data_IF_789193120629
#
_entry.id   IF_789193120629
#
_cell.length_a   1.000
_cell.length_b   1.000
_cell.length_c   1.000
_cell.angle_alpha   90.00
_cell.angle_beta   90.00
_cell.angle_gamma   90.00
#
_symmetry.space_group_name_H-M   'P 1'
#
loop_
_entity.id
_entity.type
_entity.pdbx_description
1 polymer ?
#
# COMPACT_ATOMS: atom_id res chain seq x y z
N UNK A 1 -24.20 15.96 -0.18
CA UNK A 1 -24.20 16.51 0.94
C UNK A 1 -22.70 17.40 1.24
N UNK A 2 -22.34 18.76 1.52
CA UNK A 2 -21.44 18.87 2.02
C UNK A 2 -20.63 18.57 2.62
N UNK A 3 -19.50 18.03 2.73
CA UNK A 3 -18.87 17.75 3.59
C UNK A 3 -18.79 18.73 4.86
N UNK A 4 -18.15 18.32 6.04
CA UNK A 4 -18.35 19.33 7.19
C UNK A 4 -16.98 20.05 6.98
N UNK A 5 -16.75 21.45 6.95
CA UNK A 5 -15.54 21.91 6.92
C UNK A 5 -14.74 21.57 7.58
N UNK A 6 -13.89 21.18 7.46
CA UNK A 6 -12.62 20.69 8.34
C UNK A 6 -11.99 22.13 8.74
N UNK A 7 -11.64 22.17 9.91
CA UNK A 7 -11.14 23.17 10.50
C UNK A 7 -9.14 23.31 10.02
N UNK A 8 -9.02 24.38 9.02
CA UNK A 8 -7.70 24.63 8.88
C UNK A 8 -6.48 23.88 9.46
N UNK A 9 -5.76 23.20 8.91
CA UNK A 9 -4.62 22.58 9.28
C UNK A 9 -3.72 23.35 8.86
N UNK A 10 -2.21 23.12 10.02
CA UNK A 10 -0.88 23.54 8.81
C UNK A 10 -0.38 21.95 8.99
N UNK A 11 0.23 21.55 7.86
CA UNK A 11 0.72 20.22 7.44
C UNK A 11 2.29 20.32 6.95
N UNK A 12 3.15 20.20 7.51
CA UNK A 12 4.46 20.02 7.03
C UNK A 12 4.86 19.28 5.95
N UNK A 13 4.93 18.86 4.54
CA UNK A 13 5.70 18.24 3.84
C UNK A 13 6.93 17.92 3.99
N UNK A 14 7.85 17.01 4.28
CA UNK A 14 9.08 16.60 4.35
C UNK A 14 8.94 16.22 2.87
N UNK A 15 10.10 16.51 2.03
CA UNK A 15 10.54 15.61 0.80
C UNK A 15 9.36 16.02 -0.16
N UNK A 16 9.70 17.09 -1.46
CA UNK A 16 9.12 17.29 -2.34
C UNK A 16 9.26 16.92 -3.35
N UNK A 17 9.97 15.41 -3.47
CA UNK A 17 9.94 14.41 -4.85
C UNK A 17 8.30 14.32 -5.45
N UNK A 18 8.13 13.79 -6.54
CA UNK A 18 6.56 13.24 -7.07
C UNK A 18 5.66 12.96 -6.20
N UNK A 19 5.97 12.26 -5.32
CA UNK A 19 4.85 11.92 -4.31
C UNK A 19 4.47 12.95 -3.55
N UNK A 20 5.88 13.63 -2.44
CA UNK A 20 5.30 14.37 -1.65
C UNK A 20 4.62 16.12 -2.05
N UNK A 21 5.02 16.28 -3.83
CA UNK A 21 4.28 17.25 -4.63
C UNK A 21 2.56 16.72 -4.52
N UNK A 22 2.65 15.47 -4.44
CA UNK A 22 1.11 15.05 -4.84
C UNK A 22 0.23 15.39 -3.84
N UNK A 23 0.87 15.23 -2.46
CA UNK A 23 0.92 14.83 -1.13
C UNK A 23 -0.08 16.49 -0.51
N UNK A 24 1.12 17.67 -1.08
CA UNK A 24 1.11 19.05 -1.19
C UNK A 24 -0.15 19.41 -1.55
N UNK A 25 -0.67 18.94 -3.15
CA UNK A 25 -1.51 19.17 -3.48
C UNK A 25 -2.72 18.82 -3.62
N UNK A 26 -2.61 17.30 -2.80
CA UNK A 26 -4.61 16.91 -2.41
C UNK A 26 -4.87 17.71 -0.77
N UNK A 27 -3.59 17.82 0.38
CA UNK A 27 -4.08 18.53 0.91
C UNK A 27 -4.31 20.16 1.08
N UNK A 28 -3.39 20.89 0.23
CA UNK A 28 -3.98 22.48 -0.85
C UNK A 28 -5.34 22.12 -0.77
N UNK A 29 -5.74 21.31 -1.77
CA UNK A 29 -6.76 21.17 -2.49
C UNK A 29 -7.90 20.76 -1.28
N UNK A 30 -7.74 20.19 -0.02
CA UNK A 30 -8.28 20.53 1.07
C UNK A 30 -8.74 21.32 1.98
N UNK A 31 -8.52 22.68 1.49
CA UNK A 31 -8.00 23.70 2.50
C UNK A 31 -6.99 23.73 3.52
N UNK A 32 -6.26 22.46 3.57
CA UNK A 32 -5.03 22.68 4.22
C UNK A 32 -3.85 24.27 4.22
N UNK A 33 -3.36 24.90 5.32
CA UNK A 33 -2.22 25.20 4.67
C UNK A 33 -0.72 24.47 4.64
N UNK A 34 -0.19 24.73 3.67
CA UNK A 34 0.91 23.28 3.41
C UNK A 34 1.92 24.30 3.63
N UNK A 35 3.50 23.82 4.18
CA UNK A 35 4.35 24.10 4.58
C UNK A 35 5.44 22.97 3.96
N UNK A 36 6.52 23.76 3.34
CA UNK A 36 7.58 22.19 2.95
C UNK A 36 9.24 22.39 3.58
N UNK A 37 9.29 20.91 3.21
CA UNK A 37 10.63 21.20 3.96
C UNK A 37 11.26 20.02 2.77
N UNK A 38 12.50 20.53 2.01
CA UNK A 38 13.19 20.06 0.69
C UNK A 38 14.77 20.42 0.79
N UNK A 39 15.53 19.72 0.50
CA UNK A 39 17.23 20.29 0.21
C UNK A 39 16.96 20.74 -1.29
N UNK A 40 15.66 20.76 -2.00
CA UNK A 40 15.58 21.31 -3.74
C UNK A 40 15.17 22.56 -3.68
N UNK A 41 15.69 23.99 -4.62
CA UNK A 41 15.20 24.72 -4.60
C UNK A 41 13.34 24.81 -4.29
N UNK A 42 12.83 25.59 -4.13
CA UNK A 42 11.46 25.69 -3.79
C UNK A 42 10.78 25.54 -2.79
N UNK A 43 11.33 24.45 -2.15
CA UNK A 43 11.20 24.84 -0.06
C UNK A 43 10.90 25.82 0.67
N UNK A 44 9.65 25.84 1.78
CA UNK A 44 9.96 26.70 2.92
C UNK A 44 11.18 26.80 3.55
N UNK A 45 11.37 25.54 3.87
CA UNK A 45 13.18 25.41 4.76
C UNK A 45 14.00 23.97 3.77
N UNK A 46 15.21 24.23 4.17
CA UNK A 46 15.81 23.07 3.46
C UNK A 46 15.96 21.79 4.42
N UNK A 47 15.86 22.30 5.52
CA UNK A 47 15.90 21.09 6.39
C UNK A 47 14.48 21.59 8.16
N UNK A 48 14.28 20.44 8.41
CA UNK A 48 13.39 19.64 9.50
C UNK A 48 13.58 20.83 10.76
N UNK A 49 14.71 21.00 11.14
CA UNK A 49 15.37 22.08 12.37
C UNK A 49 15.15 23.48 11.59
N UNK A 50 15.11 23.61 10.99
CA UNK A 50 14.22 25.40 10.22
C UNK A 50 12.99 25.73 10.42
N UNK A 51 12.09 24.80 10.35
CA UNK A 51 10.37 24.76 10.41
C UNK A 51 10.23 25.47 11.93
N UNK A 52 9.86 27.01 12.00
CA UNK A 52 9.74 27.21 13.08
C UNK A 52 8.45 27.14 14.27
N UNK A 53 9.01 27.22 15.20
CA UNK A 53 7.84 26.82 16.37
C UNK A 53 6.79 25.28 15.55
N UNK A 54 7.56 24.29 15.94
CA UNK A 54 7.08 22.73 15.73
C UNK A 54 5.63 22.42 16.43
N UNK A 55 5.29 23.17 17.74
CA UNK A 55 4.00 22.93 18.35
C UNK A 55 2.96 23.28 17.46
N UNK A 56 3.07 24.51 16.85
CA UNK A 56 1.85 24.67 15.41
C UNK A 56 1.64 23.88 14.65
N UNK A 57 2.72 22.64 14.27
CA UNK A 57 2.43 21.43 12.87
C UNK A 57 1.06 20.61 13.51
N UNK A 58 0.10 20.54 12.58
CA UNK A 58 -0.54 19.70 13.44
C UNK A 58 -0.41 18.43 12.47
N UNK A 59 0.33 18.33 11.80
CA UNK A 59 1.06 17.17 10.83
C UNK A 59 1.81 17.36 10.11
N UNK A 60 3.05 16.04 10.71
CA UNK A 60 4.32 16.29 9.61
C UNK A 60 3.77 15.09 8.32
N UNK A 61 4.06 14.90 7.26
CA UNK A 61 4.22 14.22 6.03
C UNK A 61 5.82 14.08 5.70
N UNK A 62 5.86 12.92 5.88
CA UNK A 62 7.31 12.33 5.79
C UNK A 62 7.11 11.43 4.09
N UNK A 63 7.73 12.10 2.92
CA UNK A 63 7.62 11.95 1.82
C UNK A 63 9.10 11.74 1.16
N UNK A 64 10.07 11.53 1.55
CA UNK A 64 11.68 11.43 1.82
C UNK A 64 11.94 9.91 0.86
N UNK A 65 12.89 9.72 0.70
CA UNK A 65 13.48 8.63 0.41
C UNK A 65 13.47 7.67 1.50
N UNK A 66 13.09 6.14 1.08
CA UNK A 66 12.78 5.09 2.53
C UNK A 66 14.19 5.22 3.33
N UNK A 67 15.73 5.49 3.17
CA UNK A 67 16.98 5.54 3.76
C UNK A 67 16.83 6.50 4.47
N UNK A 68 15.98 8.11 4.58
CA UNK A 68 16.77 9.20 5.16
C UNK A 68 15.28 9.26 6.12
N UNK A 69 14.15 8.03 6.16
CA UNK A 69 12.79 8.12 6.96
C UNK A 69 12.76 7.89 8.37
N UNK A 70 13.97 7.60 8.89
CA UNK A 70 14.49 7.19 10.29
C UNK A 70 14.59 8.17 10.82
N UNK A 71 16.15 8.71 10.65
CA UNK A 71 16.99 9.99 10.55
C UNK A 71 15.89 11.33 10.51
N UNK A 72 14.47 11.83 9.29
CA UNK A 72 13.48 12.86 9.15
C UNK A 72 13.30 12.01 10.79
N UNK A 73 12.69 11.41 10.62
CA UNK A 73 11.20 11.21 12.08
C UNK A 73 12.32 10.97 13.71
N UNK A 74 13.34 11.00 13.57
CA UNK A 74 13.99 11.28 14.88
C UNK A 74 14.41 12.83 14.75
N UNK A 75 14.70 13.10 13.84
CA UNK A 75 14.65 14.94 13.96
C UNK A 75 13.36 15.44 14.16
N UNK A 76 12.06 15.31 13.48
CA UNK A 76 10.97 15.68 13.79
C UNK A 76 10.42 15.45 15.22
N UNK A 77 10.96 14.14 16.11
CA UNK A 77 10.43 14.01 17.48
C UNK A 77 10.90 14.50 18.25
N UNK A 78 12.41 14.49 18.57
CA UNK A 78 13.42 15.68 18.95
C UNK A 78 13.09 16.88 19.20
N UNK A 79 12.37 17.63 17.83
CA UNK A 79 11.87 19.09 18.12
C UNK A 79 10.45 19.13 18.81
N UNK A 80 8.98 17.84 18.49
CA UNK A 80 8.25 17.97 18.83
C UNK A 80 8.00 16.73 18.98
N UNK A 81 7.80 16.41 20.64
CA UNK A 81 7.69 14.61 21.04
C UNK A 81 6.29 14.33 21.00
N UNK A 82 5.52 14.72 20.86
CA UNK A 82 4.18 14.31 20.37
C UNK A 82 3.56 14.46 19.19
N UNK A 83 4.86 14.94 18.15
CA UNK A 83 4.38 15.06 16.72
C UNK A 83 3.46 13.49 16.26
N UNK A 84 2.63 14.05 15.53
CA UNK A 84 1.63 13.56 14.27
C UNK A 84 2.40 13.14 13.10
N UNK A 85 2.54 12.31 12.81
CA UNK A 85 3.64 11.69 11.43
C UNK A 85 2.76 10.75 10.76
N UNK A 86 2.12 10.90 9.52
CA UNK A 86 2.11 10.52 8.44
C UNK A 86 3.07 10.40 7.54
N UNK A 87 4.06 8.59 7.74
CA UNK A 87 4.79 8.31 6.82
C UNK A 87 5.13 7.69 5.99
N UNK A 88 5.47 7.80 4.58
CA UNK A 88 5.26 7.13 3.73
C UNK A 88 5.73 5.89 3.68
N UNK A 89 5.12 4.74 3.07
CA UNK A 89 5.82 3.25 2.74
C UNK A 89 6.80 3.40 1.95
N UNK A 90 7.67 2.42 1.87
CA UNK A 90 8.03 1.62 3.55
C UNK A 90 7.87 2.58 4.41
N UNK A 91 7.72 2.19 5.59
CA UNK A 91 8.43 2.73 7.06
C UNK A 91 9.38 3.43 6.71
N UNK A 92 10.13 1.86 6.93
CA UNK A 92 11.81 2.17 7.16
C UNK A 92 12.31 0.82 6.01
N UNK A 93 13.77 0.88 6.56
CA UNK A 93 14.25 -0.50 5.73
C UNK A 93 14.50 -1.54 6.36
N UNK A 94 14.54 -3.08 6.13
CA UNK A 94 14.90 -4.18 7.27
C UNK A 94 15.38 -3.35 8.51
N UNK A 95 17.21 -3.17 8.01
CA UNK A 95 18.16 -3.00 9.28
C UNK A 95 17.67 -1.77 9.91
N UNK A 96 16.39 -0.98 9.69
CA UNK A 96 16.43 0.43 10.30
C UNK A 96 14.97 0.02 11.34
N UNK A 97 14.54 -1.03 10.99
CA UNK A 97 13.28 -1.55 11.77
C UNK A 97 13.52 -1.33 13.57
N UNK A 98 14.83 -2.45 14.00
CA UNK A 98 14.93 -1.89 15.15
C UNK A 98 14.82 -0.36 15.95
N UNK A 99 15.68 0.45 14.79
CA UNK A 99 15.49 2.25 15.34
C UNK A 99 14.40 2.69 15.05
N UNK A 100 13.68 2.03 14.20
CA UNK A 100 12.60 2.96 14.26
C UNK A 100 11.78 2.84 15.36
N UNK A 101 12.04 1.48 15.82
CA UNK A 101 11.18 0.54 17.35
C UNK A 101 11.71 1.07 17.88
N UNK A 102 12.54 2.30 18.28
CA UNK A 102 13.45 2.66 19.61
C UNK A 102 13.02 3.94 19.66
N UNK A 103 13.15 4.46 18.20
CA UNK A 103 12.75 6.10 18.30
C UNK A 103 11.48 6.15 18.77
N UNK A 104 10.22 4.95 18.23
CA UNK A 104 9.05 5.09 18.91
C UNK A 104 8.94 5.12 20.34
N UNK A 105 9.72 4.21 21.14
CA UNK A 105 9.73 4.27 22.35
C UNK A 105 9.86 5.32 23.34
N UNK A 106 10.46 6.04 22.86
CA UNK A 106 11.72 7.07 23.11
C UNK A 106 10.47 8.50 23.39
N UNK A 107 9.94 8.27 22.50
CA UNK A 107 8.85 9.35 22.19
C UNK A 107 7.07 9.20 22.59
N UNK A 108 6.91 8.10 23.57
CA UNK A 108 5.61 7.38 23.73
C UNK A 108 4.07 8.46 23.38
N UNK A 109 4.64 9.52 23.54
CA UNK A 109 3.26 10.74 22.89
C UNK A 109 2.66 11.12 21.60
N UNK A 110 4.15 10.34 20.79
CA UNK A 110 4.28 10.45 19.01
C UNK A 110 3.36 9.71 18.78
N UNK A 111 2.18 10.27 17.30
CA UNK A 111 1.39 9.42 16.94
C UNK A 111 2.06 8.73 15.37
N UNK A 112 1.96 8.22 15.16
CA UNK A 112 2.57 7.63 13.69
C UNK A 112 2.12 6.61 12.81
N UNK A 113 1.43 7.49 12.06
CA UNK A 113 0.95 6.02 10.61
C UNK A 113 1.73 5.54 9.53
N UNK A 114 1.54 4.96 9.42
CA UNK A 114 2.67 4.38 7.87
C UNK A 114 1.66 4.66 6.66
N UNK A 115 1.88 5.29 5.69
CA UNK A 115 0.88 5.41 4.42
C UNK A 115 0.35 4.42 3.66
N UNK A 116 -1.05 3.84 4.13
CA UNK A 116 -1.73 2.96 3.80
C UNK A 116 -3.05 2.57 2.57
N UNK A 117 -2.60 3.30 1.59
CA UNK A 117 -3.92 3.98 0.39
C UNK A 117 -4.84 2.61 0.46
N UNK A 118 -4.72 1.60 0.59
CA UNK A 118 -5.31 0.44 -0.09
C UNK A 118 -6.41 0.12 1.32
N UNK A 119 -5.55 -0.09 2.29
CA UNK A 119 -6.55 0.17 3.62
C UNK A 119 -7.54 1.00 3.59
N UNK A 120 -7.64 1.96 3.09
CA UNK A 120 -8.25 3.22 3.35
C UNK A 120 -9.17 3.26 1.94
N UNK A 121 -9.27 2.83 1.41
CA UNK A 121 -9.85 2.60 -0.23
C UNK A 121 -11.24 1.81 -0.13
N UNK A 122 -12.63 2.86 -0.83
CA UNK A 122 -13.87 2.70 -0.60
C UNK A 122 -13.49 0.91 -1.23
N UNK A 123 -13.19 0.85 -3.08
CA UNK A 123 -13.14 -0.11 -3.52
C UNK A 123 -12.48 -1.78 -2.74
N UNK A 124 -11.68 -1.61 -1.66
CA UNK A 124 -11.20 -2.77 -1.24
C UNK A 124 -11.81 -2.92 -0.11
N UNK A 125 -12.19 -1.81 0.31
CA UNK A 125 -13.79 -2.64 1.48
C UNK A 125 -14.75 -3.04 0.98
N UNK A 126 -15.34 -2.44 -0.49
CA UNK A 126 -16.40 -3.14 -0.62
C UNK A 126 -16.18 -4.57 -1.33
N UNK A 127 -14.94 -4.59 -2.21
CA UNK A 127 -14.53 -5.80 -2.47
C UNK A 127 -14.52 -7.02 -0.77
N UNK A 128 -13.65 -6.64 0.30
CA UNK A 128 -13.92 -7.36 1.15
C UNK A 128 -15.21 -7.56 1.82
N UNK A 129 -15.91 -6.55 1.57
CA UNK A 129 -17.70 -7.07 2.02
C UNK A 129 -17.84 -7.82 1.23
N UNK A 130 -17.84 -7.65 -0.17
CA UNK A 130 -18.31 -8.76 -0.85
C UNK A 130 -17.86 -10.38 -0.70
N UNK A 131 -16.05 -10.27 -0.16
CA UNK A 131 -15.78 -11.75 -0.11
C UNK A 131 -15.99 -12.35 1.10
N UNK A 132 -16.09 -11.26 2.48
CA UNK A 132 -16.97 -11.50 4.01
C UNK A 132 -18.56 -12.36 3.53
N UNK A 133 -19.14 -11.43 3.13
CA UNK A 133 -20.53 -12.53 2.73
C UNK A 133 -20.85 -13.30 1.98
N UNK A 134 -20.12 -13.83 1.00
CA UNK A 134 -19.79 -15.30 0.49
C UNK A 134 -18.99 -16.55 1.39
N UNK A 135 -17.70 -15.70 1.56
CA UNK A 135 -17.16 -16.41 2.04
C UNK A 135 -18.05 -16.94 3.95
N UNK A 136 -18.97 -16.38 4.36
CA UNK A 136 -19.53 -16.77 5.62
C UNK A 136 -20.50 -18.05 5.43
N UNK A 137 -20.53 -18.75 3.98
CA UNK A 137 -21.01 -20.39 3.57
C UNK A 137 -20.22 -20.95 2.72
N UNK A 138 -19.34 -20.52 2.10
CA UNK A 138 -18.56 -21.21 1.49
C UNK A 138 -17.22 -20.70 0.90
N UNK A 139 -16.19 -21.61 1.71
CA UNK A 139 -14.59 -21.22 2.80
C UNK A 139 -14.06 -20.44 1.56
N UNK A 140 -13.05 -19.72 1.45
CA UNK A 140 -11.62 -19.24 0.76
C UNK A 140 -10.53 -20.53 0.41
N UNK A 141 -10.95 -20.55 -1.04
CA UNK A 141 -10.20 -21.84 -1.90
C UNK A 141 -8.66 -20.91 -1.97
N UNK A 142 -9.14 -19.89 -2.70
CA UNK A 142 -7.28 -19.11 -3.93
C UNK A 142 -7.81 -17.63 -3.58
N UNK A 143 -7.06 -17.14 -3.18
CA UNK A 143 -6.48 -15.56 -3.40
C UNK A 143 -5.31 -15.14 -4.59
N UNK A 144 -5.88 -14.34 -5.42
CA UNK A 144 -4.81 -14.01 -5.98
C UNK A 144 -5.06 -12.60 -6.27
N UNK A 145 -3.23 -11.89 -6.06
CA UNK A 145 -3.43 -10.65 -6.04
C UNK A 145 -2.07 -9.74 -7.40
N UNK A 146 -2.15 -9.03 -8.09
CA UNK A 146 -1.11 -8.70 -9.03
C UNK A 146 -1.28 -7.37 -9.74
N UNK A 147 -0.15 -6.56 -8.98
CA UNK A 147 0.00 -5.59 -9.43
C UNK A 147 1.32 -4.99 -10.14
N UNK A 148 0.86 -4.97 -11.40
CA UNK A 148 1.67 -4.77 -12.80
C UNK A 148 1.64 -3.87 -13.57
N UNK A 149 2.88 -3.40 -14.30
CA UNK A 149 3.49 -2.01 -14.52
C UNK A 149 4.47 -2.35 -14.95
N UNK A 150 4.59 -1.91 -16.38
CA UNK A 150 6.68 -1.42 -17.13
C UNK A 150 6.96 -0.14 -16.05
N UNK A 151 7.86 -0.07 -15.11
CA UNK A 151 8.78 0.58 -14.38
C UNK A 151 9.80 1.04 -15.05
N UNK A 152 10.21 0.09 -16.24
CA UNK A 152 11.42 -0.18 -16.78
C UNK A 152 11.95 1.97 -17.02
N UNK A 153 10.88 2.51 -17.98
CA UNK A 153 11.18 3.95 -18.17
C UNK A 153 10.93 4.85 -16.70
N UNK A 154 10.00 4.55 -15.73
CA UNK A 154 9.93 5.23 -14.41
C UNK A 154 11.69 5.30 -14.04
N UNK A 155 12.31 3.76 -14.05
CA UNK A 155 13.37 3.73 -13.15
C UNK A 155 14.97 4.29 -14.03
N UNK A 156 14.61 4.42 -15.94
CA UNK A 156 15.88 4.60 -16.64
C UNK A 156 15.67 6.45 -15.85
N UNK A 157 14.34 6.91 -15.44
CA UNK A 157 14.39 8.35 -14.98
C UNK A 157 14.62 8.93 -13.68
N UNK A 158 15.25 7.55 -13.00
CA UNK A 158 15.74 8.35 -11.45
C UNK A 158 14.59 7.56 -10.77
N UNK A 159 13.79 7.35 -10.84
CA UNK A 159 12.74 6.96 -9.74
C UNK A 159 13.35 6.10 -9.03
N UNK A 160 13.79 5.49 -7.47
CA UNK A 160 13.80 4.66 -6.80
C UNK A 160 13.67 3.34 -6.94
N UNK A 161 14.55 2.59 -7.05
CA UNK A 161 14.01 1.23 -6.64
C UNK A 161 14.99 0.87 -5.60
N UNK A 162 13.76 0.49 -4.70
CA UNK A 162 14.05 -0.21 -3.05
C UNK A 162 15.11 -1.07 -3.28
N UNK A 163 16.48 -1.01 -2.60
CA UNK A 163 17.28 -1.75 -2.88
C UNK A 163 17.58 -2.88 -1.88
N UNK A 164 17.11 -3.07 -0.78
CA UNK A 164 16.39 -3.94 0.10
C UNK A 164 15.51 -4.65 0.00
N UNK A 165 14.29 -4.32 -0.35
CA UNK A 165 12.90 -4.90 -0.33
C UNK A 165 13.13 -5.51 -1.73
N UNK A 166 13.44 -4.90 -2.99
CA UNK A 166 13.70 -5.12 -4.28
C UNK A 166 12.20 -4.97 -4.66
N UNK A 167 11.53 -5.63 -5.82
CA UNK A 167 10.16 -5.16 -6.29
C UNK A 167 9.20 -5.35 -5.15
N UNK A 168 9.45 -6.50 -4.10
CA UNK A 168 8.66 -6.49 -3.00
C UNK A 168 8.22 -5.15 -2.12
N UNK A 169 8.90 -3.77 -2.29
CA UNK A 169 8.86 -2.83 -1.54
C UNK A 169 7.83 -2.19 -1.87
N UNK A 170 8.01 -2.40 -3.49
CA UNK A 170 7.33 -1.25 -4.24
C UNK A 170 5.66 -1.69 -4.27
N UNK A 171 5.25 -2.83 -4.19
CA UNK A 171 3.84 -2.91 -4.58
C UNK A 171 3.21 -3.79 -3.39
N UNK A 172 4.85 -4.86 -2.91
CA UNK A 172 3.92 -5.96 -1.62
C UNK A 172 3.42 -5.69 -0.60
N UNK A 173 3.31 -4.10 0.07
CA UNK A 173 2.61 -3.92 0.80
C UNK A 173 1.59 -3.49 0.74
N UNK A 174 1.04 -2.93 -0.88
CA UNK A 174 -0.28 -3.00 -1.05
C UNK A 174 -0.89 -4.39 -1.21
N UNK A 175 -0.09 -4.98 -1.94
CA UNK A 175 -1.13 -6.48 -1.44
C UNK A 175 -1.11 -7.20 -0.42
N UNK A 176 -0.13 -6.96 0.73
CA UNK A 176 -0.32 -7.07 1.61
C UNK A 176 -1.61 -6.48 2.43
N UNK A 177 -1.88 -5.26 2.32
CA UNK A 177 -3.06 -4.49 2.55
C UNK A 177 -4.52 -4.78 2.44
N UNK A 178 -4.43 -5.37 0.79
CA UNK A 178 -5.69 -6.04 0.28
C UNK A 178 -6.14 -7.62 0.67
N UNK A 179 -4.92 -8.41 1.08
CA UNK A 179 -5.00 -9.87 1.92
C UNK A 179 -5.44 -9.41 3.32
N UNK A 180 -4.93 -8.58 4.07
CA UNK A 180 -5.51 -8.33 5.34
C UNK A 180 -6.84 -7.70 5.28
N UNK A 181 -7.47 -7.08 4.82
CA UNK A 181 -8.74 -6.41 4.29
C UNK A 181 -9.78 -7.63 4.38
N UNK A 182 -9.26 -8.69 3.52
CA UNK A 182 -10.09 -10.13 3.01
C UNK A 182 -9.99 -11.01 3.97
N UNK A 183 -8.86 -11.69 4.83
CA UNK A 183 -8.19 -12.44 5.76
C UNK A 183 -8.73 -12.13 7.08
N UNK A 184 -9.60 -13.58 8.25
CA UNK A 184 -9.48 -13.08 9.46
C UNK A 184 -8.25 -12.81 9.90
N UNK A 185 -8.15 -12.10 11.14
CA UNK A 185 -6.43 -11.35 11.67
C UNK A 185 -5.94 -12.90 11.61
N UNK A 186 -6.36 -13.84 12.37
CA UNK A 186 -5.94 -15.05 12.85
C UNK A 186 -4.87 -15.77 11.73
N UNK A 187 -5.54 -16.21 10.64
CA UNK A 187 -5.32 -15.94 9.11
C UNK A 187 -3.78 -15.59 8.29
N UNK A 188 -4.28 -14.34 8.69
CA UNK A 188 -3.09 -13.49 8.06
C UNK A 188 -2.09 -13.52 8.84
N UNK A 189 -2.14 -13.12 10.47
CA UNK A 189 -1.08 -13.55 10.67
C UNK A 189 -0.36 -14.72 10.78
N UNK A 190 -0.75 -16.06 10.31
CA UNK A 190 -0.77 -17.47 10.18
C UNK A 190 -0.15 -17.11 8.66
N UNK A 191 -0.44 -16.41 7.69
CA UNK A 191 0.17 -16.12 6.20
C UNK A 191 1.91 -15.90 6.77
N UNK A 192 1.34 -14.95 7.06
CA UNK A 192 3.30 -13.74 7.19
C UNK A 192 3.87 -14.67 8.08
N UNK A 193 3.70 -15.45 8.89
CA UNK A 193 4.71 -16.45 9.44
C UNK A 193 4.92 -17.82 8.47
N UNK A 194 4.11 -18.06 7.51
CA UNK A 194 4.17 -19.06 6.27
C UNK A 194 5.33 -19.12 5.55
N UNK A 195 6.39 -20.09 5.48
CA UNK A 195 7.13 -19.91 4.18
C UNK A 195 6.35 -20.36 3.40
N UNK A 196 6.81 -19.51 1.97
CA UNK A 196 5.83 -19.21 0.58
C UNK A 196 6.37 -21.06 -0.01
N UNK A 197 5.60 -21.84 -0.67
CA UNK A 197 5.88 -22.91 -1.46
C UNK A 197 7.02 -22.42 -2.74
N UNK A 198 6.52 -21.38 -3.24
CA UNK A 198 7.49 -21.17 -4.64
C UNK A 198 7.64 -19.47 -3.88
N UNK A 199 8.77 -18.75 -4.76
CA UNK A 199 9.15 -17.31 -5.11
C UNK A 199 9.91 -17.60 -5.97
N UNK A 200 9.67 -16.57 -6.91
CA UNK A 200 10.49 -16.40 -8.03
C UNK A 200 10.91 -14.89 -8.43
N UNK A 201 11.70 -14.87 -9.36
CA UNK A 201 12.60 -13.62 -9.61
C UNK A 201 11.54 -12.35 -9.79
N UNK A 202 10.82 -12.62 -10.64
CA UNK A 202 9.98 -11.68 -10.86
C UNK A 202 8.73 -11.61 -9.79
N UNK A 203 8.73 -11.78 -8.29
CA UNK A 203 8.26 -11.34 -7.20
C UNK A 203 6.77 -12.33 -7.62
N UNK A 204 6.80 -13.22 -7.98
CA UNK A 204 5.70 -14.44 -8.06
C UNK A 204 6.18 -15.28 -6.75
N UNK A 205 4.80 -15.10 -5.79
CA UNK A 205 5.07 -15.61 -4.51
C UNK A 205 3.88 -16.68 -4.45
N UNK A 206 3.87 -18.20 -3.86
CA UNK A 206 2.94 -19.07 -3.88
C UNK A 206 3.14 -19.43 -2.55
N UNK A 207 2.18 -19.29 -1.46
CA UNK A 207 1.96 -19.90 -0.25
C UNK A 207 0.98 -21.21 -0.51
N UNK A 208 0.98 -21.93 -0.08
CA UNK A 208 0.22 -23.08 0.34
C UNK A 208 0.39 -23.60 1.60
N UNK A 209 -0.47 -23.74 2.68
CA UNK A 209 -0.03 -24.02 3.89
C UNK A 209 -1.61 -24.72 4.50
N UNK A 210 -1.65 -26.03 5.34
CA UNK A 210 -3.09 -26.47 5.86
C UNK A 210 -3.42 -25.55 6.73
N UNK A 211 -4.96 -24.92 6.46
CA UNK A 211 -5.62 -24.23 6.96
C UNK A 211 -5.26 -22.71 6.96
N UNK A 212 -4.61 -22.31 5.87
CA UNK A 212 -4.71 -21.03 5.01
C UNK A 212 -5.28 -21.44 3.50
N UNK A 213 -5.98 -20.65 3.23
CA UNK A 213 -5.92 -20.78 1.61
C UNK A 213 -4.69 -20.79 0.64
N UNK A 214 -5.18 -21.33 -0.57
CA UNK A 214 -3.81 -20.71 -1.55
C UNK A 214 -3.59 -19.71 -1.79
N UNK A 215 -2.76 -18.50 -1.50
CA UNK A 215 -2.28 -17.41 -1.57
C UNK A 215 -1.29 -16.99 -2.59
N UNK A 216 -1.48 -16.52 -3.69
CA UNK A 216 -0.86 -15.62 -5.00
C UNK A 216 -0.30 -14.38 -4.75
N UNK A 217 0.33 -14.03 -4.43
CA UNK A 217 1.00 -12.52 -5.10
C UNK A 217 1.96 -12.34 -6.16
N UNK A 218 1.64 -11.50 -6.71
CA UNK A 218 2.10 -11.40 -8.41
C UNK A 218 2.82 -9.86 -8.33
N UNK A 219 3.71 -9.04 -8.85
CA UNK A 219 4.22 -7.82 -9.15
C UNK A 219 5.43 -8.38 -10.35
N UNK A 220 4.82 -7.20 -11.34
CA UNK A 220 5.71 -7.39 -12.14
C UNK A 220 6.44 -5.67 -12.87
N UNK A 221 7.54 -5.31 -12.54
CA UNK A 221 8.22 -4.02 -13.33
C UNK A 221 8.54 -3.90 -14.66
N UNK A 222 8.70 -5.00 -15.18
CA UNK A 222 8.88 -5.24 -16.33
C UNK A 222 7.82 -5.42 -17.54
N UNK A 223 6.64 -5.26 -16.53
CA UNK A 223 5.60 -5.39 -17.35
C UNK A 223 4.43 -6.35 -17.62
N UNK A 224 5.56 -7.70 -17.41
CA UNK A 224 4.66 -9.42 -17.87
C UNK A 224 3.68 -9.36 -17.02
N UNK A 225 2.49 -9.72 -17.17
CA UNK A 225 1.00 -10.37 -16.41
C UNK A 225 1.10 -11.44 -16.74
N UNK A 226 0.67 -11.90 -15.28
CA UNK A 226 0.81 -13.32 -15.12
C UNK A 226 -0.62 -13.95 -14.87
N UNK A 227 -2.12 -13.37 -14.87
CA UNK A 227 -3.10 -13.78 -14.44
C UNK A 227 -4.03 -13.00 -16.12
N UNK A 228 -3.61 -13.11 -17.33
CA UNK A 228 -4.69 -12.21 -17.94
C UNK A 228 -6.06 -12.57 -17.60
N UNK A 229 -6.43 -14.00 -18.03
CA UNK A 229 -7.66 -14.72 -17.85
C UNK A 229 -8.67 -14.31 -16.33
N UNK A 230 -8.20 -13.83 -15.27
CA UNK A 230 -8.45 -13.58 -13.86
C UNK A 230 -9.43 -11.99 -13.96
N UNK A 231 -9.08 -11.33 -14.86
CA UNK A 231 -9.68 -9.46 -14.62
C UNK A 231 -9.36 -9.04 -16.00
N UNK A 232 -9.07 -9.79 -17.38
CA UNK A 232 -9.09 -9.34 -18.12
C UNK A 232 -10.71 -8.87 -18.81
N UNK A 233 -11.85 -9.47 -18.36
CA UNK A 233 -12.85 -9.58 -18.96
C UNK A 233 -13.57 -8.01 -18.45
N UNK A 234 -12.61 -7.29 -17.46
CA UNK A 234 -13.26 -6.03 -16.84
C UNK A 234 -12.15 -4.91 -17.72
N UNK A 235 -12.09 -5.43 -18.42
CA UNK A 235 -11.69 -4.11 -19.74
C UNK A 235 -11.64 -4.24 -20.71
N UNK A 236 -11.52 -2.86 -21.62
CA UNK A 236 -12.21 -2.88 -22.95
C UNK A 236 -11.19 -3.13 -24.17
N UNK A 237 -12.41 -3.76 -24.68
CA UNK A 237 -11.47 -4.70 -25.91
C UNK A 237 -10.17 -4.21 -26.35
N UNK A 238 -9.79 -2.77 -26.65
CA UNK A 238 -8.81 -2.47 -27.04
C UNK A 238 -7.73 -2.40 -26.07
N UNK A 239 -7.80 -2.08 -24.80
CA UNK A 239 -7.30 -2.60 -24.00
C UNK A 239 -6.56 -4.62 -23.87
N UNK A 240 -7.71 -4.93 -23.88
CA UNK A 240 -7.60 -6.42 -24.09
C UNK A 240 -6.53 -6.58 -25.41
N UNK A 241 -6.72 -6.55 -26.34
CA UNK A 241 -5.66 -6.68 -27.14
C UNK A 241 -4.45 -6.10 -27.42
N UNK A 242 -3.89 -4.64 -27.22
CA UNK A 242 -3.04 -4.07 -26.71
C UNK A 242 -2.28 -4.57 -25.39
N UNK A 243 -3.00 -4.68 -24.59
CA UNK A 243 -1.78 -5.30 -23.17
C UNK A 243 -2.73 -6.77 -22.83
N UNK A 244 -3.70 -7.36 -22.27
CA UNK A 244 -4.08 -8.48 -22.12
C UNK A 244 -4.00 -9.58 -22.53
N UNK A 245 -4.21 -9.43 -23.28
CA UNK A 245 -4.20 -10.93 -24.91
C UNK A 245 -2.50 -11.18 -24.89
N UNK A 246 -1.66 -10.53 -25.22
CA UNK A 246 -0.17 -10.30 -24.94
C UNK A 246 0.59 -11.03 -23.96
N UNK A 247 -0.55 -10.68 -23.23
CA UNK A 247 -0.27 -10.45 -21.31
C UNK A 247 1.66 -9.39 -21.06
N UNK A 248 0.98 -8.48 -21.50
CA UNK A 248 2.50 -7.67 -21.65
C UNK A 248 2.36 -6.00 -21.46
N UNK A 249 2.43 -5.32 -20.72
CA UNK A 249 2.60 -4.00 -20.95
C UNK A 249 3.57 -3.77 -21.52
N UNK A 250 4.01 -2.56 -22.47
CA UNK A 250 4.74 -2.03 -23.12
C UNK A 250 5.88 -0.93 -22.15
N UNK A 251 6.88 -0.88 -22.57
CA UNK A 251 7.59 0.45 -22.21
C UNK A 251 7.10 1.43 -22.46
N UNK A 252 7.07 2.32 -21.42
CA UNK A 252 6.80 4.14 -20.97
C UNK A 252 5.05 3.82 -21.47
N UNK A 253 4.09 2.75 -21.31
CA UNK A 253 2.88 2.79 -21.48
C UNK A 253 2.54 3.49 -20.14
N UNK A 254 1.30 3.96 -19.50
CA UNK A 254 0.81 4.52 -18.50
C UNK A 254 -0.44 3.29 -18.19
N UNK A 255 -0.44 2.17 -19.01
CA UNK A 255 -1.18 1.09 -17.96
C UNK A 255 -0.91 0.54 -17.17
N UNK A 256 -1.72 -0.16 -16.17
CA UNK A 256 -1.06 -0.89 -15.15
C UNK A 256 -2.44 -1.92 -14.95
N UNK A 257 -2.00 -3.06 -14.69
CA UNK A 257 -2.64 -4.51 -14.58
C UNK A 257 -2.77 -4.39 -12.94
N UNK A 258 -3.87 -3.91 -12.09
CA UNK A 258 -4.05 -3.88 -10.96
C UNK A 258 -5.11 -5.14 -10.35
N UNK A 259 -5.16 -6.35 -10.12
CA UNK A 259 -6.61 -6.67 -9.79
C UNK A 259 -6.31 -7.63 -8.26
N UNK A 260 -6.97 -7.88 -7.61
CA UNK A 260 -7.23 -9.00 -6.55
C UNK A 260 -8.61 -9.72 -6.94
N UNK A 261 -8.63 -11.06 -6.87
CA UNK A 261 -9.35 -12.12 -6.85
C UNK A 261 -9.48 -13.20 -5.89
N UNK A 262 -10.27 -14.06 -5.60
CA UNK A 262 -10.83 -14.74 -4.34
C UNK A 262 -11.94 -15.39 -4.87
N UNK A 263 -11.20 -16.77 -5.48
CA UNK A 263 -12.38 -17.89 -5.45
C UNK A 263 -12.67 -18.52 -4.68
N UNK A 264 -13.54 -18.98 -4.50
CA UNK A 264 -14.59 -19.61 -3.26
C UNK A 264 -14.66 -21.74 -3.56
N UNK A 265 -14.65 -22.15 -2.55
CA UNK A 265 -14.72 -23.94 -2.83
C UNK A 265 -16.37 -24.23 -4.33
N UNK A 266 -16.81 -23.49 -3.97
CA UNK A 266 -18.21 -23.73 -5.41
C UNK A 266 -17.72 -23.14 -6.76
N UNK A 267 -16.51 -22.30 -6.42
CA UNK A 267 -16.26 -21.79 -7.81
C UNK A 267 -16.48 -20.20 -8.22
N UNK A 268 -17.47 -19.77 -7.16
CA UNK A 268 -17.24 -18.37 -7.01
C UNK A 268 -16.16 -17.50 -7.35
N UNK A 269 -16.32 -16.53 -8.42
CA UNK A 269 -15.53 -15.28 -7.81
C UNK A 269 -15.91 -14.28 -7.37
N UNK A 270 -15.00 -13.54 -6.91
CA UNK A 270 -15.40 -11.89 -6.17
C UNK A 270 -13.68 -11.98 -6.84
N UNK A 271 -13.68 -10.81 -7.62
CA UNK A 271 -12.74 -9.99 -8.71
C UNK A 271 -13.09 -8.36 -8.49
N UNK A 272 -11.60 -7.98 -7.96
CA UNK A 272 -11.26 -6.53 -7.53
C UNK A 272 -10.72 -6.11 -8.80
N UNK A 273 -10.59 -4.98 -9.58
CA UNK A 273 -10.17 -4.82 -10.79
C UNK A 273 -9.80 -3.25 -10.71
N UNK A 274 -8.99 -2.60 -10.38
CA UNK A 274 -8.74 -0.92 -10.37
C UNK A 274 -8.37 -0.57 -11.89
N UNK A 275 -8.59 0.60 -12.10
CA UNK A 275 -8.72 1.38 -13.58
C UNK A 275 -9.62 0.93 -14.79
N UNK A 276 -10.59 0.15 -14.50
CA UNK A 276 -10.86 -1.10 -15.75
C UNK A 276 -11.04 -0.14 -16.84
N UNK A 277 -11.46 1.20 -16.71
CA UNK A 277 -11.78 1.73 -18.26
C UNK A 277 -10.59 2.49 -18.61
N UNK A 278 -9.15 2.24 -18.67
CA UNK A 278 -8.46 2.94 -18.92
C UNK A 278 -8.30 3.38 -20.19
N UNK A 279 -7.44 4.32 -21.06
CA UNK A 279 -8.14 4.63 -22.34
C UNK A 279 -9.24 4.89 -23.10
N UNK A 280 -10.39 5.02 -22.18
CA UNK A 280 -11.73 5.12 -22.67
C UNK A 280 -12.55 5.73 -21.73
N UNK A 281 -12.11 6.56 -20.49
CA UNK A 281 -12.34 7.43 -19.62
C UNK A 281 -11.27 8.46 -19.16
N UNK A 282 -12.05 9.68 -19.15
CA UNK A 282 -10.61 10.34 -18.76
C UNK A 282 -10.88 10.66 -17.21
N UNK A 283 -11.56 10.07 -16.43
CA UNK A 283 -11.23 9.67 -15.32
C UNK A 283 -10.95 8.39 -14.41
N UNK A 284 -10.81 7.87 -15.50
CA UNK A 284 -10.31 6.05 -15.53
C UNK A 284 -9.88 5.38 -14.12
N UNK A 285 -8.44 6.31 -13.87
CA UNK A 285 -7.66 6.55 -12.24
C UNK A 285 -8.75 6.39 -10.98
N UNK A 286 -10.03 7.05 -10.91
CA UNK A 286 -10.30 6.86 -10.05
C UNK A 286 -11.71 6.14 -10.10
N UNK A 287 -11.81 5.20 -11.02
CA UNK A 287 -13.07 3.91 -11.31
C UNK A 287 -12.58 2.85 -11.05
N UNK A 288 -12.76 1.99 -9.97
CA UNK A 288 -12.86 0.63 -9.88
C UNK A 288 -14.29 -0.18 -9.91
N UNK A 289 -14.05 -1.21 -10.37
CA UNK A 289 -15.09 -2.04 -10.00
C UNK A 289 -14.83 -3.48 -9.10
N UNK A 290 -15.64 -4.11 -8.80
CA UNK A 290 -16.39 -5.52 -7.91
C UNK A 290 -16.97 -5.67 -8.28
N UNK A 291 -16.53 -7.20 -9.42
CA UNK A 291 -17.43 -8.24 -9.61
C UNK A 291 -17.39 -9.52 -9.19
N UNK A 292 -18.74 -10.14 -8.91
CA UNK A 292 -19.33 -11.27 -8.02
C UNK A 292 -19.24 -12.21 -9.11
N UNK A 293 -18.66 -13.10 -9.57
CA UNK A 293 -19.04 -14.25 -11.34
C UNK A 293 -19.22 -15.46 -10.69
N UNK A 294 -20.60 -16.30 -10.81
CA UNK A 294 -20.87 -17.44 -10.71
C UNK A 294 -21.08 -18.06 -12.46
N UNK A 295 -20.87 -19.33 -12.34
CA UNK A 295 -21.05 -20.07 -13.87
C UNK A 295 -22.50 -20.12 -13.51
N UNK A 296 -23.50 -20.05 -12.71
CA UNK A 296 -24.82 -20.48 -12.73
C UNK A 296 -25.55 -18.96 -12.68
N UNK A 297 -25.55 -17.95 -12.57
CA UNK A 297 -25.94 -16.89 -12.37
C UNK A 297 -24.88 -16.00 -12.98
N UNK A 298 -25.84 -14.81 -13.81
CA UNK A 298 -25.69 -13.45 -14.38
C UNK A 298 -24.36 -12.99 -13.41
N UNK A 299 -23.28 -12.13 -13.70
CA UNK A 299 -22.56 -11.75 -13.42
C UNK A 299 -23.25 -10.35 -12.21
N UNK A 300 -22.45 -10.12 -11.37
CA UNK A 300 -23.77 -8.90 -10.59
C UNK A 300 -21.75 -7.83 -10.84
N UNK A 301 -21.94 -6.41 -10.81
CA UNK A 301 -20.52 -5.36 -10.69
C UNK A 301 -21.42 -4.54 -10.05
N UNK A 302 -19.95 -4.07 -9.32
CA UNK A 302 -20.40 -2.56 -8.26
C UNK A 302 -19.67 -2.10 -8.84
N UNK A 303 -19.32 -0.34 -9.30
CA UNK A 303 -18.41 0.86 -9.88
C UNK A 303 -18.62 1.45 -8.38
N UNK A 304 -17.37 1.71 -8.82
CA UNK A 304 -16.64 2.57 -7.56
C UNK A 304 -15.45 3.35 -8.03
N UNK A 305 -16.43 4.92 -8.09
CA UNK A 305 -15.90 6.38 -7.96
C UNK A 305 -15.69 6.87 -8.12
N UNK A 306 -14.25 7.02 -6.61
CA UNK A 306 -13.20 7.67 -6.30
C UNK A 306 -12.17 7.95 -6.27
N UNK A 307 -11.31 8.69 -5.68
CA UNK A 307 -10.31 8.85 -5.90
C UNK A 307 -9.40 8.62 -4.36
N UNK A 308 -9.12 7.04 -4.32
CA UNK A 308 -8.74 6.29 -3.51
C UNK A 308 -7.54 6.70 -2.83
N UNK A 309 -6.60 7.46 -3.47
CA UNK A 309 -5.42 8.13 -2.91
C UNK A 309 -5.58 9.28 -2.22
N UNK A 310 -6.78 10.28 -2.32
CA UNK A 310 -7.04 11.71 -2.22
C UNK A 310 -7.80 11.13 -0.97
N UNK A 311 -8.70 10.04 -0.56
CA UNK A 311 -9.37 9.54 0.30
C UNK A 311 -8.80 9.03 1.52
N UNK A 312 -7.94 8.04 1.31
CA UNK A 312 -6.74 7.83 1.84
C UNK A 312 -6.30 8.32 2.82
N UNK A 313 -5.36 9.64 2.11
CA UNK A 313 -4.58 10.89 2.64
C UNK A 313 -5.11 11.29 4.08
N UNK A 314 -6.83 11.73 3.29
CA UNK A 314 -7.50 12.42 3.81
C UNK A 314 -8.08 11.87 5.48
N UNK A 315 -8.10 10.92 5.53
CA UNK A 315 -8.62 9.58 6.35
C UNK A 315 -7.57 9.43 6.95
N UNK A 316 -6.04 9.44 6.55
CA UNK A 316 -5.44 9.12 7.69
C UNK A 316 -4.57 9.90 8.38
N UNK A 317 -4.58 11.70 7.80
CA UNK A 317 -4.47 12.73 8.12
C UNK A 317 -5.64 13.26 9.62
N UNK A 318 -6.99 12.40 9.15
CA UNK A 318 -8.25 12.82 10.38
C UNK A 318 -7.66 11.81 11.80
N UNK A 319 -7.45 10.27 10.78
CA UNK A 319 -7.27 9.80 11.85
C UNK A 319 -6.00 9.78 12.97
N UNK A 320 -4.95 10.82 12.57
CA UNK A 320 -3.62 11.15 13.23
C UNK A 320 -4.00 12.31 14.01
N UNK A 321 -5.22 12.50 13.97
CA UNK A 321 -5.58 13.66 15.30
C UNK A 321 -6.41 12.72 16.56
N UNK A 322 -7.29 11.72 15.84
CA UNK A 322 -8.46 11.27 16.58
C UNK A 322 -7.32 10.12 17.28
N UNK A 323 -6.12 9.38 16.96
CA UNK A 323 -5.84 8.56 18.15
C UNK A 323 -5.33 8.71 18.92
N UNK A 324 -5.04 7.52 19.79
CA UNK A 324 -4.31 7.78 21.20
C UNK A 324 -3.16 8.40 21.01
N UNK A 325 -2.52 8.75 22.23
CA UNK A 325 -0.77 9.13 22.07
C UNK A 325 -0.20 7.70 22.03
N UNK A 326 1.01 8.11 21.64
CA UNK A 326 1.83 6.58 21.65
C UNK A 326 1.02 5.63 20.19
N UNK A 327 0.18 5.85 19.61
CA UNK A 327 -0.43 5.07 18.55
C UNK A 327 0.59 5.22 17.68
N UNK A 328 1.59 3.84 17.29
CA UNK A 328 2.26 3.75 16.16
C UNK A 328 2.08 2.58 15.04
N UNK A 329 1.44 2.92 13.73
CA UNK A 329 0.97 1.58 12.78
C UNK A 329 2.26 1.54 11.97
N UNK A 330 3.06 0.66 12.11
CA UNK A 330 4.78 0.14 11.48
C UNK A 330 4.23 -0.81 11.25
N UNK A 331 3.29 -1.96 11.75
CA UNK A 331 3.48 -3.31 11.30
C UNK A 331 4.40 -3.91 10.88
N UNK A 332 5.64 -4.20 12.21
CA UNK A 332 6.70 -5.50 11.66
C UNK A 332 6.78 -6.35 10.88
N UNK A 333 5.68 -7.45 11.10
CA UNK A 333 5.67 -8.62 10.56
C UNK A 333 5.27 -8.54 9.12
N UNK A 334 4.93 -7.37 8.49
CA UNK A 334 4.99 -7.25 7.32
C UNK A 334 5.91 -6.97 6.57
N UNK A 335 7.21 -5.96 7.10
CA UNK A 335 8.21 -5.95 6.83
C UNK A 335 9.13 -7.03 6.98
N UNK A 336 8.96 -7.68 8.08
CA UNK A 336 10.27 -9.19 7.81
C UNK A 336 9.76 -10.30 6.34
N UNK A 337 8.18 -10.08 6.89
CA UNK A 337 7.78 -11.06 5.51
C UNK A 337 8.01 -10.51 4.18
N UNK A 338 8.39 -9.63 4.28
CA UNK A 338 8.52 -8.62 2.37
C UNK A 338 9.82 -8.72 2.64
N UNK A 339 11.01 -8.23 3.71
CA UNK A 339 12.32 -8.61 3.57
C UNK A 339 12.64 -9.64 3.63
N UNK A 340 12.10 -10.74 3.84
CA UNK A 340 12.01 -12.36 3.84
C UNK A 340 12.06 -12.89 2.05
N UNK A 341 11.12 -11.69 1.82
CA UNK A 341 10.89 -12.26 0.29
C UNK A 341 11.58 -11.54 -1.11
N UNK A 342 12.32 -10.32 -0.89
CA UNK A 342 13.41 -9.36 -0.97
C UNK A 342 14.35 -10.13 -1.02
N UNK A 343 14.98 -11.63 0.06
CA UNK A 343 15.98 -12.05 -0.09
C UNK A 343 16.14 -12.97 -0.48
N UNK A 344 14.71 -13.88 -0.87
CA UNK A 344 14.41 -14.96 -1.90
C UNK A 344 14.47 -14.77 -2.78
N UNK A 345 14.15 -13.90 -3.81
CA UNK A 345 14.31 -13.40 -4.95
C UNK A 345 15.68 -13.37 -5.61
N UNK A 346 16.76 -13.16 -4.76
CA UNK A 346 18.46 -13.05 -5.40
C UNK A 346 18.86 -14.44 -4.41
N UNK A 347 18.33 -15.07 -3.40
CA UNK A 347 18.95 -16.40 -3.54
C UNK A 347 18.21 -17.63 -3.59
N UNK A 348 17.08 -17.39 -3.89
CA UNK A 348 16.00 -18.72 -4.64
C UNK A 348 15.61 -19.35 -3.09
N UNK A 349 15.95 -18.67 -2.10
CA UNK A 349 15.68 -19.41 -0.33
C UNK A 349 14.97 -18.29 0.66
N UNK A 350 13.90 -19.39 0.86
CA UNK A 350 12.98 -18.12 1.93
C UNK A 350 13.85 -18.47 3.37
N UNK A 351 14.40 -16.79 4.02
CA UNK A 351 14.52 -17.79 4.91
C UNK A 351 13.64 -17.71 6.25
N UNK A 352 14.12 -19.00 7.00
CA UNK A 352 13.03 -19.24 8.31
C UNK A 352 13.42 -17.38 9.18
N UNK A 353 12.20 -17.63 9.42
CA UNK A 353 12.30 -15.94 10.22
C UNK A 353 11.92 -16.74 11.72
N UNK A 354 12.50 -17.13 12.77
CA UNK A 354 12.78 -17.54 13.91
C UNK A 354 12.13 -16.29 14.89
N UNK A 355 11.20 -17.07 15.64
CA UNK A 355 10.27 -16.12 16.76
C UNK A 355 10.60 -15.40 17.74
N UNK A 356 12.00 -15.31 18.33
CA UNK A 356 12.95 -14.94 19.26
C UNK A 356 12.91 -13.43 18.79
N UNK A 357 12.66 -12.76 18.52
CA UNK A 357 12.09 -10.93 18.10
C UNK A 357 11.31 -10.64 18.77
N UNK A 358 11.71 -10.37 19.97
CA UNK A 358 10.33 -9.48 20.94
C UNK A 358 10.46 -8.21 20.31
N UNK A 359 9.72 -8.35 19.45
CA UNK A 359 8.58 -6.76 19.25
C UNK A 359 7.01 -6.95 19.29
N UNK A 360 6.59 -8.12 19.77
CA UNK A 360 5.35 -8.18 19.67
C UNK A 360 4.65 -7.11 21.07
N UNK A 361 4.65 -6.17 20.86
CA UNK A 361 3.80 -5.11 21.64
C UNK A 361 4.16 -3.72 21.29
N UNK A 362 4.15 -3.17 19.80
CA UNK A 362 3.87 -1.75 19.61
C UNK A 362 2.95 -1.78 18.80
N UNK A 363 1.44 -1.33 19.19
CA UNK A 363 0.25 -0.98 18.42
C UNK A 363 -0.43 -2.14 18.70
N UNK A 364 -2.33 -1.87 19.01
CA UNK A 364 -3.31 -2.73 19.54
C UNK A 364 -3.63 -2.98 17.62
N UNK A 365 -3.75 -4.05 17.52
CA UNK A 365 -4.39 -4.44 16.33
C UNK A 365 -5.92 -3.96 16.41
N UNK A 366 -6.48 -3.07 15.96
CA UNK A 366 -8.00 -2.69 15.79
C UNK A 366 -7.89 -2.81 14.49
#
# INVERSE_FOLDING_TARGET
MSAPSQAEKTIVIVGLGKIGSLYASCYGEAGHRIRTVDICDGADWERVAQVPDPSAVDAWVVATPTATHLAVVDEILRRQPDARVLLEKPACYPEDLAGLGHTVRRHPRARIIVNDVYSHSEAVQRFAASVRELAGFDPIRKITVEFTKNREFDVANGRFVDTQYGEAGYEGFHMLSILRAILPSAEYRRYLRTVPSSVTAEMRVRTTAPGIPEVELYTSSTGAIAFPELAGFAFPERVSADFITPSMIPYGSEFRYRFADVELFSGKHVTLVFEPFFGSEPDHKNIHAVHLRDAAVPARHFLIAVNHFKEALLTQLDLLQHLDEGTTVVRPAEHRFLAALGSAMFTGTFPQTTENEKFARIGSEA
#
